data_IF_033617158137
#
_entry.id   IF_033617158137
#
_cell.length_a   1.000
_cell.length_b   1.000
_cell.length_c   1.000
_cell.angle_alpha   90.00
_cell.angle_beta   90.00
_cell.angle_gamma   90.00
#
_symmetry.space_group_name_H-M   'P 1'
#
loop_
_entity.id
_entity.type
_entity.pdbx_description
1 polymer ?
#
# COMPACT_ATOMS: atom_id res chain seq x y z
N UNK A 1 -23.23 4.97 16.27
CA UNK A 1 -21.95 3.67 16.00
C UNK A 1 -21.28 2.65 16.42
N UNK A 2 -21.90 1.21 16.25
CA UNK A 2 -21.61 -0.03 17.51
C UNK A 2 -20.38 -0.04 16.82
N UNK A 3 -19.49 -0.69 17.91
CA UNK A 3 -18.20 -1.18 17.64
C UNK A 3 -17.37 -1.95 16.77
N UNK A 4 -18.68 -2.47 16.00
CA UNK A 4 -17.98 -3.19 14.72
C UNK A 4 -18.09 -2.18 13.23
N UNK A 5 -19.45 -1.06 13.38
CA UNK A 5 -19.13 -0.54 12.54
C UNK A 5 -17.25 0.71 12.44
N UNK A 6 -17.16 1.22 13.68
CA UNK A 6 -16.01 1.45 14.12
C UNK A 6 -14.74 0.86 13.57
N UNK A 7 -15.02 -0.45 13.85
CA UNK A 7 -13.92 -1.30 13.06
C UNK A 7 -13.48 -1.37 11.41
N UNK A 8 -15.01 -1.34 11.07
CA UNK A 8 -14.97 -1.76 9.58
C UNK A 8 -14.59 -0.56 8.93
N UNK A 9 -14.63 0.80 9.58
CA UNK A 9 -14.20 1.95 9.31
C UNK A 9 -12.41 2.29 9.21
N UNK A 10 -12.00 1.77 10.35
CA UNK A 10 -10.55 1.92 10.43
C UNK A 10 -10.02 0.65 9.05
N UNK A 11 -10.67 -0.29 9.30
CA UNK A 11 -10.33 -1.37 8.41
C UNK A 11 -9.77 -0.48 6.69
N UNK A 12 -11.29 -0.08 6.31
CA UNK A 12 -11.74 0.58 5.35
C UNK A 12 -10.26 2.05 5.02
N UNK A 13 -10.22 2.97 5.95
CA UNK A 13 -9.12 4.09 5.96
C UNK A 13 -7.93 3.20 5.99
N UNK A 14 -7.55 2.34 6.61
CA UNK A 14 -6.49 1.54 6.39
C UNK A 14 -6.04 1.13 4.97
N UNK A 15 -6.92 0.25 4.08
CA UNK A 15 -7.36 -0.15 2.53
C UNK A 15 -6.70 0.89 1.83
N UNK A 16 -7.57 1.98 2.19
CA UNK A 16 -7.45 3.44 1.04
C UNK A 16 -6.10 3.98 1.49
N UNK A 17 -5.24 4.17 2.47
CA UNK A 17 -4.47 4.06 2.54
C UNK A 17 -3.13 3.71 1.55
N UNK A 18 -3.45 1.95 2.21
CA UNK A 18 -2.47 1.23 1.86
C UNK A 18 -2.42 1.57 0.27
N UNK A 19 -3.72 1.68 -0.74
CA UNK A 19 -3.64 1.86 -1.88
C UNK A 19 -3.25 3.35 -2.50
N UNK A 20 -3.27 4.43 -1.89
CA UNK A 20 -2.92 5.05 -2.42
C UNK A 20 -1.54 5.55 -2.04
N UNK A 21 -0.83 4.79 -1.29
CA UNK A 21 0.81 4.17 -0.93
C UNK A 21 1.25 3.55 -2.37
N UNK A 22 0.53 2.79 -2.57
CA UNK A 22 0.89 1.80 -3.97
C UNK A 22 0.82 2.93 -5.06
N UNK A 23 -0.20 3.57 -5.21
CA UNK A 23 0.06 4.34 -6.60
C UNK A 23 0.93 5.63 -6.43
N UNK A 24 1.31 5.92 -5.23
CA UNK A 24 2.77 6.77 -5.72
C UNK A 24 4.26 6.58 -5.74
N UNK A 25 3.93 4.85 -4.99
CA UNK A 25 4.96 4.46 -5.04
C UNK A 25 5.41 3.98 -6.72
N UNK A 26 4.50 3.87 -7.23
CA UNK A 26 4.36 3.09 -8.59
C UNK A 26 4.55 4.35 -9.75
N UNK A 27 4.05 5.44 -9.59
CA UNK A 27 4.71 6.86 -9.81
C UNK A 27 5.72 7.21 -9.86
N UNK A 28 6.38 7.05 -8.95
CA UNK A 28 7.93 7.45 -8.69
C UNK A 28 8.84 6.28 -9.09
N UNK A 29 8.52 5.23 -9.29
CA UNK A 29 9.32 4.11 -9.89
C UNK A 29 9.50 4.29 -11.44
N UNK A 30 8.11 4.71 -11.97
CA UNK A 30 8.22 4.83 -13.50
C UNK A 30 9.00 5.78 -13.34
N UNK A 31 8.74 6.94 -12.66
CA UNK A 31 9.59 8.60 -12.46
C UNK A 31 10.95 8.21 -13.20
N UNK A 32 11.70 7.17 -12.53
CA UNK A 32 12.78 6.98 -12.15
C UNK A 32 13.54 6.04 -13.08
N UNK A 33 12.76 5.73 -14.08
CA UNK A 33 12.41 4.58 -14.96
C UNK A 33 13.11 2.85 -14.08
N UNK A 34 12.87 2.77 -12.80
CA UNK A 34 13.45 1.68 -11.78
C UNK A 34 12.60 0.23 -12.15
N UNK A 35 13.65 -0.58 -12.60
CA UNK A 35 13.81 -1.75 -12.94
C UNK A 35 13.16 -2.84 -11.05
N UNK A 36 12.06 -2.56 -10.85
CA UNK A 36 11.47 -2.66 -9.24
C UNK A 36 9.98 -2.55 -9.44
N UNK A 37 9.07 -3.30 -8.53
CA UNK A 37 7.84 -3.25 -8.15
C UNK A 37 7.94 -2.91 -6.74
N UNK A 38 7.34 -2.71 -5.91
CA UNK A 38 6.83 -2.33 -4.89
C UNK A 38 5.64 -2.47 -4.51
N UNK A 39 5.02 -3.46 -3.81
CA UNK A 39 3.56 -3.69 -3.41
C UNK A 39 3.42 -3.33 -1.63
N UNK A 40 2.62 -1.96 -1.47
CA UNK A 40 2.59 -1.89 -0.40
C UNK A 40 1.42 -2.99 0.10
N UNK A 41 1.19 -3.39 1.71
CA UNK A 41 0.23 -4.17 2.17
C UNK A 41 0.57 -4.22 3.90
N UNK A 42 -0.41 -4.19 4.40
CA UNK A 42 -0.61 -3.92 5.80
C UNK A 42 -0.66 -5.37 6.39
N UNK A 43 0.40 -5.39 7.40
CA UNK A 43 0.61 -6.65 8.84
C UNK A 43 0.91 -5.84 10.16
N UNK A 44 0.51 -6.41 10.60
CA UNK A 44 0.27 -5.85 12.41
C UNK A 44 0.30 -4.23 12.28
N UNK A 45 -0.79 -3.93 12.00
CA UNK A 45 -1.13 -2.28 11.91
C UNK A 45 0.20 -1.39 11.26
N UNK A 46 0.72 -2.48 10.43
CA UNK A 46 2.43 -1.39 10.23
C UNK A 46 1.71 -1.66 8.81
N UNK A 47 2.15 -0.29 7.68
CA UNK A 47 1.99 -0.34 6.17
C UNK A 47 3.61 -0.85 5.86
N UNK A 48 3.79 -2.42 5.74
CA UNK A 48 5.10 -2.40 4.68
C UNK A 48 5.08 -2.92 3.65
N UNK A 49 5.85 -2.97 2.78
CA UNK A 49 6.34 -2.88 1.08
C UNK A 49 6.96 -4.19 0.72
N UNK A 50 6.32 -5.06 0.03
CA UNK A 50 6.88 -6.35 -0.72
C UNK A 50 7.42 -5.50 -1.90
N UNK A 51 8.63 -5.75 -2.31
CA UNK A 51 9.61 -5.22 -3.54
C UNK A 51 10.50 -6.39 -4.31
N UNK A 52 10.38 -6.14 -5.11
CA UNK A 52 10.71 -6.97 -6.04
C UNK A 52 11.22 -6.43 -7.68
N UNK A 53 12.82 -6.76 -7.56
CA UNK A 53 13.55 -6.42 -9.05
C UNK A 53 12.66 -6.76 -9.96
N UNK A 54 12.36 -6.60 -11.24
CA UNK A 54 12.13 -6.92 -12.70
C UNK A 54 12.69 -6.52 -13.69
N UNK A 55 13.85 -7.46 -13.88
CA UNK A 55 14.74 -7.41 -14.70
C UNK A 55 14.10 -6.92 -15.98
N UNK A 56 14.13 -6.31 -17.05
CA UNK A 56 13.24 -6.23 -18.12
C UNK A 56 14.14 -6.93 -19.11
#
# INVERSE_FOLDING_TARGET
>A
MTADEAKAAVIADQERRAKACGEAISAALKEFDCDLVAVPFIDAGKINAQVQVVAK
#
